data_IF_501975816615
#
_entry.id   IF_501975816615
#
_cell.length_a   1.000
_cell.length_b   1.000
_cell.length_c   1.000
_cell.angle_alpha   90.00
_cell.angle_beta   90.00
_cell.angle_gamma   90.00
#
_symmetry.space_group_name_H-M   'P 1'
#
loop_
_entity.id
_entity.type
_entity.pdbx_description
1 polymer ?
#
# COMPACT_ATOMS: atom_id res chain seq x y z
N UNK A 1 -12.06 -37.70 18.00
CA UNK A 1 -13.35 -37.39 17.05
C UNK A 1 -13.20 -35.60 17.13
N UNK A 2 -12.89 -35.04 16.15
CA UNK A 2 -13.19 -33.90 15.55
C UNK A 2 -14.34 -33.61 15.30
N UNK A 3 -15.34 -32.65 15.87
CA UNK A 3 -16.93 -32.05 15.46
C UNK A 3 -16.36 -30.90 14.57
N UNK A 4 -17.52 -31.74 13.26
CA UNK A 4 -17.17 -30.47 12.74
C UNK A 4 -17.54 -28.97 12.67
N UNK A 5 -16.52 -28.15 12.04
CA UNK A 5 -17.10 -27.01 12.07
C UNK A 5 -18.51 -26.76 11.38
N UNK A 6 -19.14 -25.79 12.22
CA UNK A 6 -20.85 -25.37 12.13
C UNK A 6 -20.68 -24.12 10.92
N UNK A 7 -20.97 -24.58 9.41
CA UNK A 7 -21.11 -23.13 8.52
C UNK A 7 -20.78 -23.65 7.24
N UNK A 8 -20.00 -24.64 6.78
CA UNK A 8 -20.01 -25.27 5.38
C UNK A 8 -21.16 -25.64 4.89
N UNK A 9 -21.86 -24.55 4.05
CA UNK A 9 -22.71 -24.92 3.23
C UNK A 9 -22.49 -25.95 2.04
N UNK A 10 -22.76 -27.19 1.53
CA UNK A 10 -22.67 -27.19 0.14
C UNK A 10 -22.64 -27.10 -0.81
N UNK A 11 -21.22 -26.64 -1.00
CA UNK A 11 -20.65 -25.76 -2.71
C UNK A 11 -20.21 -24.44 -2.63
N UNK A 12 -20.05 -23.72 -1.18
CA UNK A 12 -18.98 -23.06 -1.72
C UNK A 12 -17.31 -23.12 -0.97
N UNK A 13 -16.23 -23.80 -1.90
CA UNK A 13 -15.47 -23.12 -1.35
C UNK A 13 -14.76 -22.04 -0.82
N UNK A 14 -13.95 -21.77 0.20
CA UNK A 14 -13.60 -20.62 0.67
C UNK A 14 -12.04 -19.93 -0.17
N UNK A 15 -11.72 -20.66 -1.12
CA UNK A 15 -10.70 -20.79 -2.08
C UNK A 15 -11.06 -19.74 -3.04
N UNK A 16 -11.62 -20.01 -3.51
CA UNK A 16 -12.27 -19.95 -4.57
C UNK A 16 -13.05 -18.11 -4.60
N UNK A 17 -14.47 -17.91 -4.51
CA UNK A 17 -14.75 -17.06 -4.59
C UNK A 17 -14.61 -15.76 -3.52
N UNK A 18 -14.88 -16.75 -2.14
CA UNK A 18 -14.76 -15.57 -0.91
C UNK A 18 -13.42 -14.77 -1.31
N UNK A 19 -12.29 -15.63 -1.59
CA UNK A 19 -10.87 -15.51 -1.67
C UNK A 19 -10.48 -14.37 -2.45
N UNK A 20 -11.48 -14.49 -3.83
CA UNK A 20 -11.50 -13.92 -4.49
C UNK A 20 -11.92 -12.53 -4.69
N UNK A 21 -12.66 -12.34 -4.04
CA UNK A 21 -13.47 -10.84 -3.75
C UNK A 21 -12.63 -10.31 -2.69
N UNK A 22 -11.66 -10.93 -1.57
CA UNK A 22 -10.60 -10.21 -0.87
C UNK A 22 -9.48 -9.95 -1.64
N UNK A 23 -9.31 -10.28 -2.92
CA UNK A 23 -8.29 -9.94 -3.58
C UNK A 23 -9.05 -8.85 -4.60
N UNK A 24 -9.83 -8.87 -4.62
CA UNK A 24 -10.08 -7.66 -5.69
C UNK A 24 -10.31 -6.72 -5.15
N UNK A 25 -10.68 -6.80 -3.83
CA UNK A 25 -10.88 -5.69 -2.63
C UNK A 25 -9.50 -4.69 -2.91
N UNK A 26 -8.42 -5.56 -2.81
CA UNK A 26 -7.11 -5.05 -2.64
C UNK A 26 -6.85 -4.54 -4.35
N UNK A 27 -7.02 -5.03 -5.29
CA UNK A 27 -7.12 -4.89 -6.79
C UNK A 27 -8.17 -3.20 -7.44
N UNK A 28 -9.04 -3.05 -6.56
CA UNK A 28 -9.85 -2.15 -6.68
C UNK A 28 -9.38 -1.17 -5.69
N UNK A 29 -8.95 -1.32 -4.51
CA UNK A 29 -8.18 0.25 -3.68
C UNK A 29 -7.43 0.58 -3.99
N UNK A 30 -6.29 -0.16 -4.36
CA UNK A 30 -5.07 0.03 -5.02
C UNK A 30 -4.98 0.85 -6.93
N UNK A 31 -5.72 0.14 -7.48
CA UNK A 31 -6.07 0.64 -8.71
C UNK A 31 -6.78 2.02 -8.23
N UNK A 32 -7.77 2.41 -7.54
CA UNK A 32 -8.23 3.32 -7.42
C UNK A 32 -7.21 4.93 -6.85
N UNK A 33 -6.26 5.13 -5.70
CA UNK A 33 -4.83 5.78 -5.92
C UNK A 33 -4.14 5.65 -6.71
N UNK A 34 -3.36 4.16 -7.26
CA UNK A 34 -2.42 4.43 -7.61
C UNK A 34 -2.83 4.80 -9.32
N UNK A 35 -4.11 4.68 -10.22
CA UNK A 35 -4.55 5.53 -11.19
C UNK A 35 -4.05 7.04 -11.04
N UNK A 36 -4.28 7.58 -10.45
CA UNK A 36 -4.08 8.99 -9.78
C UNK A 36 -2.70 9.26 -9.89
N UNK A 37 -1.45 8.44 -9.27
CA UNK A 37 -0.42 8.75 -9.62
C UNK A 37 0.05 8.73 -11.15
N UNK A 38 -0.44 7.50 -11.46
CA UNK A 38 -0.23 7.07 -12.79
C UNK A 38 -0.43 8.38 -14.22
N UNK A 39 -1.57 9.06 -13.85
CA UNK A 39 -2.16 10.25 -14.57
C UNK A 39 -1.72 11.37 -14.04
N UNK A 40 -0.70 11.55 -13.09
CA UNK A 40 -0.31 12.61 -12.07
C UNK A 40 0.20 13.56 -13.20
N UNK A 41 1.25 13.70 -14.71
CA UNK A 41 1.38 14.55 -15.53
C UNK A 41 0.21 15.34 -15.90
N UNK A 42 -0.80 14.46 -16.16
CA UNK A 42 -2.33 15.01 -16.65
C UNK A 42 -2.91 15.98 -15.37
N UNK A 43 -2.39 15.41 -14.51
CA UNK A 43 -3.48 16.02 -13.48
C UNK A 43 -3.07 17.32 -12.81
N UNK A 44 -1.45 17.29 -13.16
CA UNK A 44 -0.53 18.35 -12.85
C UNK A 44 -1.21 19.25 -13.51
N UNK A 45 -1.15 19.13 -14.76
CA UNK A 45 -1.47 20.04 -15.93
C UNK A 45 -2.92 20.49 -15.90
N UNK A 46 -4.06 19.40 -15.40
CA UNK A 46 -5.44 20.06 -15.77
C UNK A 46 -5.58 21.11 -13.89
N UNK A 47 -5.08 20.55 -13.22
CA UNK A 47 -5.81 21.72 -11.75
C UNK A 47 -4.23 22.88 -11.91
N UNK A 48 -3.37 22.73 -12.74
CA UNK A 48 -1.96 23.63 -12.37
C UNK A 48 -1.27 23.84 -11.09
N UNK A 49 -1.06 22.56 -10.78
CA UNK A 49 -0.22 21.81 -9.80
C UNK A 49 1.25 22.13 -9.99
N UNK A 50 1.45 22.46 -8.15
CA UNK A 50 3.46 22.33 -8.54
C UNK A 50 3.47 20.64 -7.65
N UNK A 51 4.79 20.29 -7.69
CA UNK A 51 4.77 19.22 -7.44
C UNK A 51 4.56 19.01 -5.78
N UNK A 52 4.90 20.04 -4.66
CA UNK A 52 4.41 19.68 -3.43
C UNK A 52 3.08 19.60 -3.19
N UNK A 53 2.23 20.36 -4.13
CA UNK A 53 0.61 20.39 -4.29
C UNK A 53 0.19 18.98 -4.59
N UNK A 54 0.78 18.37 -5.16
CA UNK A 54 0.62 17.23 -5.69
C UNK A 54 0.92 15.69 -4.81
N UNK A 55 1.80 16.70 -4.19
CA UNK A 55 2.30 15.56 -3.11
C UNK A 55 1.35 15.49 -1.84
N UNK A 56 0.68 16.49 -1.70
CA UNK A 56 -0.35 16.80 -0.54
C UNK A 56 -1.70 15.64 -1.13
N UNK A 57 -1.81 15.82 -2.24
CA UNK A 57 -2.97 14.41 -2.94
C UNK A 57 -2.46 12.87 -1.69
N UNK A 58 -1.12 12.71 -1.42
CA UNK A 58 -1.31 11.25 -0.81
C UNK A 58 -0.87 11.50 0.69
N UNK A 59 -0.50 13.00 1.13
CA UNK A 59 -0.55 13.71 2.60
C UNK A 59 -2.51 13.12 2.65
N UNK A 60 -3.23 13.71 2.42
CA UNK A 60 -4.83 13.42 2.35
C UNK A 60 -5.41 11.93 2.38
N UNK A 61 -4.73 11.29 1.67
CA UNK A 61 -4.83 9.52 1.33
C UNK A 61 -4.43 9.33 2.74
N UNK A 62 -3.11 9.28 2.91
CA UNK A 62 -2.52 8.75 4.37
C UNK A 62 -2.80 8.85 5.40
N UNK A 63 -3.12 10.10 5.61
CA UNK A 63 -3.67 10.75 6.46
C UNK A 63 -5.31 10.25 6.97
N UNK A 64 -6.05 10.75 6.01
CA UNK A 64 -7.60 9.88 5.68
C UNK A 64 -7.68 8.30 6.70
N UNK A 65 -6.39 7.87 5.85
CA UNK A 65 -6.81 6.17 6.12
C UNK A 65 -6.00 6.58 7.61
N UNK A 66 -4.94 6.72 8.11
CA UNK A 66 -5.12 7.02 9.51
C UNK A 66 -5.95 6.90 10.44
N UNK A 67 -6.91 8.19 10.45
CA UNK A 67 -7.71 8.65 10.94
C UNK A 67 -9.40 7.53 10.95
N UNK A 68 -9.00 6.72 9.88
CA UNK A 68 -10.29 5.91 9.44
C UNK A 68 -9.84 4.40 9.60
N UNK A 69 -8.23 4.13 9.97
CA UNK A 69 -8.47 2.88 10.40
C UNK A 69 -8.44 2.48 12.16
N UNK A 70 -8.44 3.76 12.41
CA UNK A 70 -8.84 3.56 14.03
C UNK A 70 -10.45 2.64 14.72
N UNK A 71 -11.35 3.20 13.60
CA UNK A 71 -12.57 2.84 14.51
C UNK A 71 -12.70 1.87 13.26
N UNK A 72 -12.29 1.38 12.11
CA UNK A 72 -12.39 0.55 11.00
C UNK A 72 -12.12 -1.40 11.43
N UNK A 73 -11.77 -1.38 12.80
CA UNK A 73 -11.59 -2.67 13.56
C UNK A 73 -12.78 -3.19 14.14
N UNK A 74 -13.14 -2.00 14.61
CA UNK A 74 -14.68 -2.12 15.53
C UNK A 74 -15.67 -2.07 14.70
N UNK A 75 -15.67 -1.80 13.19
CA UNK A 75 -16.50 -1.44 12.54
C UNK A 75 -16.84 -3.13 11.68
N UNK A 76 -15.71 -3.48 11.43
CA UNK A 76 -15.63 -5.12 11.28
C UNK A 76 -16.39 -5.80 12.13
N UNK A 77 -15.81 -5.92 13.57
CA UNK A 77 -16.01 -6.53 14.63
C UNK A 77 -17.87 -6.65 14.26
N UNK A 78 -18.28 -5.78 14.50
CA UNK A 78 -19.91 -5.15 14.40
C UNK A 78 -20.88 -5.62 13.48
N UNK A 79 -20.25 -5.52 12.12
CA UNK A 79 -21.21 -5.19 11.17
C UNK A 79 -20.66 -6.32 10.41
N UNK A 80 -19.77 -7.45 10.68
CA UNK A 80 -18.78 -8.55 9.90
C UNK A 80 -18.16 -8.55 8.72
N UNK A 81 -17.73 -9.03 8.33
CA UNK A 81 -17.04 -8.83 6.65
C UNK A 81 -17.57 -8.30 5.75
N UNK A 82 -18.85 -8.89 4.98
CA UNK A 82 -19.37 -8.56 4.19
C UNK A 82 -19.88 -7.22 4.13
N UNK A 83 -20.55 -6.49 4.95
CA UNK A 83 -21.18 -5.37 5.19
C UNK A 83 -20.03 -4.33 5.47
N UNK A 84 -19.27 -4.61 6.03
CA UNK A 84 -17.57 -3.38 6.18
C UNK A 84 -17.22 -3.13 4.97
N UNK A 85 -16.88 -4.23 4.09
CA UNK A 85 -16.35 -4.08 2.75
C UNK A 85 -17.59 -3.61 1.86
N UNK A 86 -19.08 -3.83 2.03
CA UNK A 86 -20.26 -2.99 1.40
C UNK A 86 -20.14 -1.55 1.82
N UNK A 87 -19.26 -1.17 2.71
CA UNK A 87 -19.16 0.22 3.02
C UNK A 87 -18.27 0.65 2.57
N UNK A 88 -16.71 -0.33 2.48
CA UNK A 88 -15.26 0.27 2.09
C UNK A 88 -15.41 0.67 0.60
N UNK A 89 -16.54 -0.19 -0.32
CA UNK A 89 -16.43 -0.20 -1.73
C UNK A 89 -17.17 1.49 -2.06
N UNK A 90 -18.64 1.03 -0.95
CA UNK A 90 -19.58 2.46 -1.10
C UNK A 90 -18.42 3.82 -1.44
N UNK A 91 -18.01 4.13 -0.08
CA UNK A 91 -17.31 5.18 0.12
C UNK A 91 -15.98 5.15 -0.73
N UNK A 92 -15.57 3.97 -1.56
CA UNK A 92 -14.62 4.70 -2.87
C UNK A 92 -15.05 5.10 -4.10
N UNK A 93 -16.16 4.23 -4.21
CA UNK A 93 -16.97 4.73 -5.26
C UNK A 93 -17.25 5.84 -4.95
N UNK A 94 -17.51 6.75 -4.27
CA UNK A 94 -18.44 7.93 -3.92
C UNK A 94 -16.98 8.59 -4.27
N UNK A 95 -15.93 8.61 -3.60
CA UNK A 95 -14.16 9.01 -3.93
C UNK A 95 -13.77 9.25 -5.51
N UNK A 96 -14.14 8.11 -5.93
CA UNK A 96 -13.86 8.12 -7.54
C UNK A 96 -14.63 8.69 -8.45
N UNK A 97 -16.18 8.83 -7.78
CA UNK A 97 -17.17 9.75 -8.61
C UNK A 97 -16.77 11.61 -8.37
N UNK A 98 -16.72 11.68 -7.01
CA UNK A 98 -16.15 12.86 -6.62
C UNK A 98 -14.70 13.57 -7.29
N UNK A 99 -13.75 12.50 -7.71
CA UNK A 99 -13.10 12.73 -8.49
C UNK A 99 -12.78 13.07 -9.82
N UNK A 100 -13.89 12.24 -10.80
CA UNK A 100 -14.68 12.54 -11.67
C UNK A 100 -14.78 13.42 -11.90
N UNK A 101 -15.56 14.27 -11.29
CA UNK A 101 -15.95 15.71 -11.24
C UNK A 101 -15.49 16.62 -10.60
N UNK A 102 -14.39 16.35 -10.39
CA UNK A 102 -13.39 17.58 -9.87
C UNK A 102 -12.77 18.44 -10.69
N UNK A 103 -12.89 19.54 -10.40
CA UNK A 103 -13.16 21.15 -11.34
C UNK A 103 -11.51 21.89 -10.59
N UNK A 104 -10.91 21.25 -9.86
CA UNK A 104 -9.36 21.83 -9.10
C UNK A 104 -9.08 21.37 -7.74
N UNK A 105 -8.16 21.22 -7.27
CA UNK A 105 -7.11 20.88 -6.05
C UNK A 105 -7.88 20.70 -4.70
N UNK A 106 -8.92 21.53 -4.59
CA UNK A 106 -9.52 21.26 -3.22
C UNK A 106 -10.53 19.94 -3.26
N UNK A 107 -11.29 19.95 -4.44
CA UNK A 107 -12.38 18.94 -4.17
C UNK A 107 -11.39 17.38 -4.85
N UNK A 108 -10.44 17.49 -5.21
CA UNK A 108 -9.29 16.52 -6.04
C UNK A 108 -8.90 16.17 -4.33
N UNK A 109 -8.36 17.01 -3.92
CA UNK A 109 -7.58 16.46 -2.35
C UNK A 109 -8.62 15.95 -1.48
N UNK A 110 -9.83 16.55 -1.49
CA UNK A 110 -10.95 15.57 -0.33
C UNK A 110 -11.79 14.29 -1.26
N UNK A 111 -11.76 14.47 -2.65
CA UNK A 111 -12.27 12.88 -3.24
C UNK A 111 -10.63 11.86 -2.49
N UNK A 112 -9.40 12.26 -2.58
CA UNK A 112 -7.98 11.83 -2.17
C UNK A 112 -8.53 11.54 -0.63
N UNK A 113 -9.02 12.07 0.42
CA UNK A 113 -9.09 11.89 1.71
C UNK A 113 -10.22 10.68 1.91
N UNK A 114 -11.15 10.81 0.95
CA UNK A 114 -12.58 10.68 1.10
C UNK A 114 -11.53 8.82 0.78
N UNK A 115 -10.87 8.47 -0.23
CA UNK A 115 -10.43 7.29 -1.25
C UNK A 115 -9.90 6.88 0.05
N UNK A 116 -8.97 7.34 0.90
CA UNK A 116 -8.12 6.93 1.95
C UNK A 116 -9.29 6.17 3.29
N UNK A 117 -9.98 7.25 3.57
CA UNK A 117 -11.09 6.61 4.57
C UNK A 117 -11.80 5.13 4.24
N UNK A 118 -12.20 5.29 2.90
CA UNK A 118 -12.79 3.87 2.01
C UNK A 118 -11.95 2.67 2.38
N UNK A 119 -10.72 3.15 1.53
CA UNK A 119 -9.27 2.18 1.77
C UNK A 119 -9.01 1.71 3.26
N UNK A 120 -9.36 2.62 4.32
CA UNK A 120 -8.90 1.93 6.12
C UNK A 120 -9.30 1.15 6.11
N UNK A 121 -10.90 0.45 5.69
CA UNK A 121 -11.60 -0.80 5.95
C UNK A 121 -11.30 -1.93 5.77
N UNK A 122 -10.32 -2.05 4.05
CA UNK A 122 -10.25 -3.26 3.70
C UNK A 122 -9.00 -3.95 4.28
N UNK A 123 -8.06 -3.80 4.69
CA UNK A 123 -7.19 -4.45 5.58
C UNK A 123 -7.94 -5.24 7.17
N UNK A 124 -8.37 -4.91 7.59
CA UNK A 124 -8.91 -5.20 8.73
C UNK A 124 -10.17 -6.73 8.42
N UNK A 125 -11.10 -5.95 7.33
CA UNK A 125 -12.29 -6.79 6.44
C UNK A 125 -11.93 -8.18 5.61
N UNK A 126 -10.74 -7.82 5.70
CA UNK A 126 -10.38 -8.73 4.59
C UNK A 126 -9.69 -9.93 5.55
N UNK A 127 -8.27 -9.00 6.05
CA UNK A 127 -7.87 -9.79 7.36
C UNK A 127 -8.84 -11.03 8.04
N UNK A 128 -10.10 -10.18 8.93
CA UNK A 128 -10.83 -11.01 9.59
C UNK A 128 -11.35 -12.47 8.45
N UNK A 129 -12.19 -11.89 7.27
CA UNK A 129 -12.34 -12.52 6.62
C UNK A 129 -11.80 -14.18 6.18
N UNK A 130 -10.34 -13.91 6.15
CA UNK A 130 -8.79 -15.06 6.34
C UNK A 130 -9.29 -15.58 7.77
N UNK A 131 -9.24 -15.00 8.65
CA UNK A 131 -9.47 -15.76 10.40
C UNK A 131 -10.62 -16.28 10.41
N UNK A 132 -11.87 -15.65 10.18
CA UNK A 132 -13.25 -16.67 10.07
C UNK A 132 -13.63 -18.18 9.15
N UNK A 133 -12.42 -17.95 7.94
CA UNK A 133 -13.08 -18.61 6.60
C UNK A 133 -11.82 -19.82 6.71
N UNK A 134 -10.62 -19.60 7.17
CA UNK A 134 -9.56 -20.14 6.91
C UNK A 134 -9.02 -21.14 8.25
N UNK A 135 -8.58 -22.25 8.50
CA UNK A 135 -8.48 -23.17 8.97
C UNK A 135 -6.63 -22.48 9.43
N UNK A 136 -6.28 -22.64 11.24
CA UNK A 136 -4.94 -21.71 11.21
C UNK A 136 -3.88 -22.26 10.36
N UNK A 137 -3.61 -23.16 10.00
CA UNK A 137 -2.38 -23.84 8.86
C UNK A 137 -2.31 -23.05 7.61
N UNK A 138 -3.55 -22.74 7.61
CA UNK A 138 -3.75 -22.08 5.80
C UNK A 138 -3.88 -20.62 5.62
N UNK A 139 -3.93 -20.14 6.92
CA UNK A 139 -4.14 -18.84 6.84
C UNK A 139 -3.15 -17.73 6.00
N UNK A 140 -1.96 -17.89 6.85
CA UNK A 140 -1.00 -17.18 5.69
C UNK A 140 -0.91 -17.18 4.57
N UNK A 141 -1.05 -18.65 4.05
CA UNK A 141 -1.23 -18.46 2.59
C UNK A 141 -2.63 -18.14 2.12
N UNK A 142 -3.93 -17.97 2.75
CA UNK A 142 -4.62 -17.05 2.19
C UNK A 142 -4.56 -15.41 2.40
N UNK A 143 -3.65 -15.14 3.34
CA UNK A 143 -3.57 -13.24 3.88
C UNK A 143 -2.54 -13.17 2.86
N UNK A 144 -1.14 -14.38 2.44
CA UNK A 144 -0.60 -14.08 1.10
C UNK A 144 -1.25 -13.95 -0.29
N UNK A 145 -1.92 -14.60 0.06
CA UNK A 145 -2.54 -14.40 -1.72
C UNK A 145 -3.81 -13.57 -1.90
N UNK A 146 -4.08 -12.98 -0.57
CA UNK A 146 -4.95 -11.55 -0.92
C UNK A 146 -4.58 -10.50 -0.42
N UNK A 147 -2.97 -9.96 -0.51
CA UNK A 147 -2.20 -8.92 -0.71
C UNK A 147 -1.54 -8.95 -2.22
N UNK A 148 -1.92 -10.40 -2.89
CA UNK A 148 -1.30 -10.22 -4.64
C UNK A 148 -2.17 -8.87 -4.93
N UNK A 149 -3.39 -8.71 -4.30
CA UNK A 149 -4.19 -7.71 -5.28
C UNK A 149 -3.33 -6.31 -4.51
N UNK A 150 -2.71 -6.10 -4.25
CA UNK A 150 -1.80 -4.42 -4.14
C UNK A 150 -1.65 -4.56 -5.75
N UNK A 151 -0.44 -5.75 -5.56
CA UNK A 151 0.97 -5.18 -6.85
C UNK A 151 -0.48 -5.49 -8.41
N UNK A 152 -1.16 -5.59 -8.34
CA UNK A 152 -2.43 -6.12 -9.68
C UNK A 152 -3.26 -5.11 -9.77
N UNK A 153 -3.59 -4.25 -8.66
CA UNK A 153 -4.44 -3.17 -8.72
C UNK A 153 -3.26 -1.99 -9.49
N UNK A 154 -1.92 -2.03 -8.86
CA UNK A 154 -1.06 -1.11 -9.50
C UNK A 154 -0.53 -1.76 -11.17
N UNK A 155 -0.99 -2.46 -11.47
CA UNK A 155 -0.73 -3.11 -12.59
C UNK A 155 -2.15 -2.50 -13.98
N UNK A 156 -3.09 -2.46 -13.34
CA UNK A 156 -4.19 -1.78 -13.55
C UNK A 156 -4.18 -0.68 -13.92
N UNK A 157 -3.71 0.01 -13.02
CA UNK A 157 -3.75 1.88 -12.62
C UNK A 157 -2.32 2.04 -13.83
N UNK A 158 -1.53 1.41 -13.99
CA UNK A 158 -0.31 1.49 -15.23
C UNK A 158 -1.22 1.69 -16.63
N UNK A 159 -1.61 0.60 -16.49
CA UNK A 159 -2.72 0.26 -17.40
C UNK A 159 -3.37 1.87 -18.26
N UNK A 160 -4.22 1.92 -17.05
CA UNK A 160 -5.12 3.61 -16.72
C UNK A 160 -4.34 4.79 -17.11
N UNK A 161 -2.75 5.09 -16.58
CA UNK A 161 -2.01 6.25 -17.19
C UNK A 161 -1.51 6.29 -18.25
N UNK A 162 -1.78 4.58 -19.01
CA UNK A 162 -1.02 4.42 -20.31
C UNK A 162 -2.48 4.92 -20.91
N UNK A 163 -3.54 4.77 -20.95
CA UNK A 163 -5.12 4.64 -21.40
C UNK A 163 -5.61 6.69 -21.62
N UNK A 164 -4.86 6.98 -20.63
CA UNK A 164 -5.16 8.61 -20.35
C UNK A 164 -5.01 9.76 -21.85
N UNK A 165 -3.90 9.26 -22.41
CA UNK A 165 -3.56 9.57 -24.38
C UNK A 165 -5.18 9.12 -25.06
N UNK A 166 -5.85 8.42 -24.82
CA UNK A 166 -6.60 7.94 -25.39
C UNK A 166 -8.23 8.28 -24.98
N UNK A 167 -8.16 8.35 -23.93
CA UNK A 167 -9.24 8.36 -23.21
C UNK A 167 -9.20 9.75 -21.86
N UNK A 168 -10.65 10.31 -21.81
CA UNK A 168 -10.48 11.75 -21.30
C UNK A 168 -9.91 10.72 -19.26
N UNK A 169 -9.10 11.61 -18.83
CA UNK A 169 -8.96 11.08 -17.32
C UNK A 169 -10.19 10.80 -16.47
N UNK A 170 -11.43 11.56 -16.83
CA UNK A 170 -12.19 11.69 -15.84
C UNK A 170 -13.31 10.67 -16.30
N UNK A 171 -13.16 9.68 -17.45
CA UNK A 171 -14.00 8.20 -17.75
C UNK A 171 -13.06 7.22 -17.31
N UNK A 172 -12.06 8.12 -17.16
CA UNK A 172 -11.28 6.49 -16.71
C UNK A 172 -11.57 6.41 -14.93
N UNK A 173 -11.66 7.43 -14.32
CA UNK A 173 -12.29 7.90 -13.08
C UNK A 173 -13.57 7.03 -12.93
N UNK A 174 -14.27 6.85 -13.87
CA UNK A 174 -15.38 6.71 -14.05
C UNK A 174 -15.46 5.26 -14.27
N UNK A 175 -14.43 4.68 -15.33
CA UNK A 175 -14.33 3.35 -14.96
C UNK A 175 -13.55 2.47 -14.13
N UNK A 176 -12.84 2.89 -13.15
CA UNK A 176 -12.39 2.60 -12.20
C UNK A 176 -13.42 2.54 -11.20
N UNK A 177 -14.17 3.55 -10.92
CA UNK A 177 -15.74 3.53 -9.70
C UNK A 177 -16.31 2.52 -10.22
N UNK A 178 -17.15 2.36 -11.58
CA UNK A 178 -17.61 0.93 -11.81
C UNK A 178 -17.35 -0.37 -11.68
N UNK A 179 -15.29 -0.73 -11.47
CA UNK A 179 -14.68 -1.66 -11.47
C UNK A 179 -14.98 -2.23 -9.42
N UNK A 180 -14.94 -0.62 -8.74
CA UNK A 180 -14.89 -1.22 -7.23
C UNK A 180 -16.55 -1.23 -6.76
N UNK A 181 -17.53 -0.72 -8.05
CA UNK A 181 -18.89 -0.78 -7.90
C UNK A 181 -19.20 -2.63 -7.69
N UNK A 182 -18.45 -2.65 -8.68
CA UNK A 182 -19.29 -4.40 -9.16
C UNK A 182 -18.57 -5.30 -7.90
N UNK A 183 -17.25 -4.67 -7.73
CA UNK A 183 -16.81 -5.62 -5.96
C UNK A 183 -17.94 -5.33 -4.93
N UNK A 184 -18.09 -4.14 -5.03
CA UNK A 184 -18.91 -4.09 -3.49
C UNK A 184 -20.20 -4.48 -3.82
N UNK A 185 -20.67 -4.34 -4.43
CA UNK A 185 -21.76 -5.32 -5.15
C UNK A 185 -21.68 -6.69 -4.66
N UNK A 186 -20.80 -7.22 -5.30
CA UNK A 186 -20.58 -9.09 -5.08
C UNK A 186 -20.52 -9.50 -3.17
N UNK A 187 -19.56 -8.24 -2.77
CA UNK A 187 -19.81 -8.38 -1.39
C UNK A 187 -20.62 -8.54 -0.74
N UNK A 188 -21.81 -8.11 -1.18
CA UNK A 188 -23.55 -7.97 -0.91
C UNK A 188 -23.90 -9.82 -0.45
N UNK A 189 -22.98 -10.33 -1.67
CA UNK A 189 -23.31 -11.71 -1.47
C UNK A 189 -22.20 -12.24 0.61
N UNK A 190 -21.29 -11.92 0.55
CA UNK A 190 -20.51 -12.20 1.70
C UNK A 190 -21.40 -11.64 2.95
N UNK A 191 -21.93 -10.51 2.71
CA UNK A 191 -23.19 -9.55 3.68
C UNK A 191 -24.05 -10.75 4.16
N UNK A 192 -24.40 -12.08 3.17
CA UNK A 192 -25.84 -13.08 3.94
C UNK A 192 -24.89 -14.41 4.43
N UNK A 193 -23.38 -14.39 4.58
CA UNK A 193 -22.90 -15.08 5.48
C UNK A 193 -23.26 -15.06 7.04
N UNK A 194 -23.24 -16.15 7.61
CA UNK A 194 -23.14 -15.73 9.22
C UNK A 194 -22.14 -14.90 9.54
N UNK A 195 -22.55 -14.35 10.66
CA UNK A 195 -21.32 -13.23 11.17
C UNK A 195 -21.70 -13.67 12.47
N UNK A 196 -20.51 -14.17 13.28
CA UNK A 196 -20.46 -14.28 14.83
C UNK A 196 -19.55 -13.25 15.37
N UNK A 197 -20.59 -12.35 16.38
CA UNK A 197 -19.81 -11.19 16.81
C UNK A 197 -18.69 -11.75 17.95
N UNK A 198 -17.95 -11.33 17.97
CA UNK A 198 -16.43 -11.91 19.54
C UNK A 198 -17.58 -11.59 20.60
N UNK A 199 -17.19 -13.12 21.54
CA UNK A 199 -17.88 -13.62 22.71
C UNK A 199 -17.93 -12.25 23.44
N UNK A 200 -16.26 -11.28 23.56
CA UNK A 200 -16.08 -10.52 24.49
C UNK A 200 -15.42 -9.32 23.41
N UNK A 201 -15.84 -7.97 23.67
CA UNK A 201 -15.43 -6.68 23.58
C UNK A 201 -13.81 -7.18 23.22
N UNK A 202 -13.24 -6.90 21.83
CA UNK A 202 -11.95 -6.95 21.51
C UNK A 202 -11.26 -5.47 22.43
N UNK A 203 -9.90 -5.50 23.15
CA UNK A 203 -9.58 -4.06 23.54
C UNK A 203 -9.26 -3.00 22.56
N UNK A 204 -9.84 -2.30 22.71
CA UNK A 204 -9.40 -0.60 21.90
C UNK A 204 -8.10 -1.01 21.28
N UNK A 205 -7.80 -0.77 19.97
CA UNK A 205 -6.52 -0.58 19.36
C UNK A 205 -5.40 -0.06 19.89
N UNK A 206 -5.73 1.40 20.71
CA UNK A 206 -5.10 1.86 21.47
C UNK A 206 -4.62 1.58 23.33
N UNK A 207 -5.62 0.24 23.74
CA UNK A 207 -5.73 -0.31 25.20
C UNK A 207 -4.43 -0.41 25.23
N UNK A 208 -3.45 -1.22 24.55
CA UNK A 208 -1.99 -1.64 25.06
C UNK A 208 -1.10 -0.43 24.51
N UNK A 209 -1.49 0.44 23.40
CA UNK A 209 -0.33 1.67 22.80
C UNK A 209 0.55 2.26 23.83
N UNK A 210 -0.01 1.92 24.94
CA UNK A 210 1.07 2.84 26.51
C UNK A 210 2.24 1.93 26.32
N UNK A 211 2.10 0.27 26.19
CA UNK A 211 2.58 -0.71 26.51
C UNK A 211 3.70 -0.81 25.60
N UNK A 212 3.18 -1.10 24.14
CA UNK A 212 4.21 -1.00 22.99
C UNK A 212 4.58 0.19 22.51
N UNK A 213 4.83 1.26 23.15
CA UNK A 213 5.17 2.67 22.81
C UNK A 213 6.46 2.52 23.97
N UNK A 214 6.80 1.65 25.04
CA UNK A 214 7.58 1.51 25.75
C UNK A 214 8.51 0.68 25.23
N UNK A 215 8.56 0.23 24.07
CA UNK A 215 9.49 -0.81 23.41
C UNK A 215 10.29 -0.29 23.11
N UNK A 216 11.46 -0.38 23.35
CA UNK A 216 12.49 1.01 22.60
C UNK A 216 12.72 0.28 21.29
N UNK A 217 12.90 -1.37 20.81
CA UNK A 217 13.02 -1.95 19.68
C UNK A 217 12.04 -1.83 18.62
N UNK A 218 10.65 -2.05 19.59
CA UNK A 218 9.73 -1.42 18.35
C UNK A 218 9.49 -0.17 17.89
N UNK A 219 9.94 0.87 18.81
CA UNK A 219 10.12 2.15 18.67
C UNK A 219 11.05 2.71 17.40
N UNK A 220 12.14 1.73 17.65
CA UNK A 220 12.97 2.05 16.45
C UNK A 220 12.64 1.11 15.08
N UNK A 221 11.56 0.29 14.92
CA UNK A 221 11.47 -0.74 13.98
C UNK A 221 10.24 0.29 13.47
N UNK A 222 9.63 1.23 13.95
CA UNK A 222 8.11 2.03 13.48
C UNK A 222 9.11 2.92 13.12
N UNK A 223 9.95 3.27 13.39
CA UNK A 223 10.59 4.50 12.66
C UNK A 223 11.30 4.06 11.13
N UNK A 224 12.04 3.13 11.59
CA UNK A 224 12.17 2.52 10.14
C UNK A 224 10.97 2.59 9.25
N UNK A 225 10.17 2.13 9.42
CA UNK A 225 8.74 1.71 8.49
C UNK A 225 8.48 2.89 8.15
N UNK A 226 8.53 3.90 8.95
CA UNK A 226 8.02 5.06 8.27
C UNK A 226 9.34 5.62 7.39
N UNK A 227 10.35 5.27 7.73
CA UNK A 227 11.70 5.62 6.36
C UNK A 227 11.48 5.28 5.05
N UNK A 228 10.86 3.74 5.39
CA UNK A 228 10.73 2.91 4.06
C UNK A 228 9.56 3.34 3.41
N UNK A 229 8.53 3.73 4.05
CA UNK A 229 7.23 3.94 3.21
C UNK A 229 7.55 5.07 3.26
N UNK A 230 8.39 6.29 3.25
CA UNK A 230 8.78 7.40 2.74
C UNK A 230 8.77 7.37 1.20
N UNK A 231 10.45 6.17 1.52
CA UNK A 231 10.94 6.05 0.07
C UNK A 231 10.23 5.73 -0.94
N UNK A 232 9.21 4.66 -0.71
CA UNK A 232 7.99 3.86 -1.17
C UNK A 232 7.19 5.14 -1.70
N UNK A 233 6.29 5.46 -1.01
CA UNK A 233 5.27 6.63 -1.56
C UNK A 233 5.68 7.55 -2.30
N UNK A 234 7.39 8.36 -2.39
CA UNK A 234 8.05 9.54 -3.06
C UNK A 234 8.41 8.23 -4.56
N UNK A 235 8.53 7.27 -4.46
CA UNK A 235 9.02 6.47 -5.19
C UNK A 235 7.60 6.46 -6.71
N UNK A 236 6.45 6.13 -6.15
CA UNK A 236 5.41 5.82 -6.68
C UNK A 236 4.96 6.82 -7.17
N UNK A 237 5.05 7.90 -6.12
CA UNK A 237 4.40 9.26 -6.38
C UNK A 237 4.43 9.98 -7.56
N UNK A 238 6.27 9.97 -7.56
CA UNK A 238 6.70 11.05 -8.45
C UNK A 238 7.43 10.19 -10.04
N UNK A 239 7.28 8.61 -9.77
CA UNK A 239 7.55 8.33 -10.88
C UNK A 239 7.42 8.70 -12.37
N UNK A 240 5.86 8.75 -12.35
CA UNK A 240 5.42 8.94 -13.98
C UNK A 240 5.78 10.19 -14.46
N UNK A 241 5.54 11.31 -12.72
CA UNK A 241 6.32 12.92 -13.55
C UNK A 241 7.50 12.69 -13.96
N UNK A 242 8.42 12.01 -13.07
CA UNK A 242 9.93 12.07 -13.33
C UNK A 242 10.21 11.99 -14.47
N UNK A 243 9.88 10.93 -15.30
CA UNK A 243 9.53 9.65 -16.36
C UNK A 243 9.54 10.97 -17.08
N UNK A 244 8.57 11.80 -17.11
CA UNK A 244 7.52 12.75 -18.27
C UNK A 244 8.67 13.76 -18.36
N UNK A 245 9.18 14.86 -16.98
CA UNK A 245 10.01 16.03 -17.17
C UNK A 245 11.51 15.56 -17.21
N UNK A 246 11.99 14.42 -16.56
CA UNK A 246 13.46 14.50 -16.89
C UNK A 246 13.79 13.54 -17.70
N UNK A 247 12.92 12.37 -18.07
CA UNK A 247 13.58 11.37 -19.42
C UNK A 247 13.22 11.97 -20.44
N UNK A 248 12.43 12.92 -20.67
CA UNK A 248 11.03 13.27 -21.52
C UNK A 248 10.20 11.69 -22.28
N UNK A 249 9.77 10.85 -21.55
CA UNK A 249 9.49 9.78 -21.84
C UNK A 249 7.67 9.99 -22.06
N UNK A 250 7.60 9.19 -23.53
CA UNK A 250 6.08 9.21 -23.74
C UNK A 250 5.23 8.78 -22.57
N UNK A 251 3.88 9.33 -22.00
CA UNK A 251 2.75 8.91 -21.53
C UNK A 251 2.69 7.28 -21.06
N UNK A 252 2.19 6.96 -22.47
CA UNK A 252 2.17 5.44 -22.08
C UNK A 252 3.88 4.49 -21.33
N UNK A 253 4.77 4.85 -21.54
CA UNK A 253 6.39 4.48 -21.39
C UNK A 253 6.58 5.22 -19.98
N UNK A 254 6.10 6.25 -19.20
CA UNK A 254 6.42 6.64 -18.02
C UNK A 254 5.06 5.99 -17.54
N UNK A 255 4.27 5.63 -17.51
CA UNK A 255 3.53 4.24 -17.24
C UNK A 255 3.66 2.61 -16.96
N UNK A 256 4.63 2.98 -17.96
CA UNK A 256 5.19 1.23 -18.06
C UNK A 256 5.95 1.10 -17.03
N UNK A 257 6.81 2.43 -16.49
CA UNK A 257 7.76 2.13 -15.18
C UNK A 257 7.07 1.59 -14.07
N UNK A 258 5.44 2.26 -13.90
CA UNK A 258 4.85 1.81 -12.45
C UNK A 258 4.67 0.47 -12.86
N UNK A 259 3.82 0.14 -13.76
CA UNK A 259 3.52 -1.32 -14.05
C UNK A 259 4.37 -2.01 -14.74
N UNK A 260 6.26 -2.04 -14.71
CA UNK A 260 7.19 -2.94 -14.12
C UNK A 260 7.29 -3.04 -12.84
N UNK A 261 7.22 -1.83 -12.16
CA UNK A 261 7.33 -1.65 -10.47
C UNK A 261 6.71 -2.38 -9.89
N UNK A 262 5.62 -2.34 -10.29
CA UNK A 262 4.36 -3.37 -9.58
C UNK A 262 4.30 -4.87 -10.16
N UNK A 263 4.59 -5.41 -11.15
CA UNK A 263 5.01 -6.44 -11.54
C UNK A 263 6.56 -6.76 -10.80
N UNK A 264 7.26 -6.24 -10.92
CA UNK A 264 8.33 -7.08 -10.22
C UNK A 264 8.18 -6.90 -8.68
N UNK A 265 7.02 -6.34 -8.12
CA UNK A 265 7.21 -6.03 -6.38
C UNK A 265 6.14 -7.51 -6.54
N UNK A 266 5.27 -7.30 -6.84
CA UNK A 266 4.49 -8.88 -6.97
C UNK A 266 5.03 -10.06 -6.71
N UNK A 267 6.05 -10.24 -8.07
CA UNK A 267 7.59 -11.56 -7.87
C UNK A 267 8.16 -11.42 -6.92
N UNK A 268 8.77 -10.00 -6.19
CA UNK A 268 9.23 -10.31 -5.10
C UNK A 268 8.77 -10.82 -3.95
N UNK A 269 7.43 -10.30 -3.27
CA UNK A 269 6.71 -10.18 -2.44
C UNK A 269 6.99 -11.66 -2.04
N UNK A 270 6.49 -12.88 -2.77
CA UNK A 270 6.36 -14.23 -2.46
C UNK A 270 7.86 -14.44 -2.47
N UNK A 271 9.17 -14.39 -3.47
CA UNK A 271 10.35 -14.33 -3.13
C UNK A 271 11.19 -14.41 -2.21
N UNK A 272 11.05 -13.15 -1.99
CA UNK A 272 11.21 -12.53 -0.52
C UNK A 272 10.90 -13.73 0.57
N UNK A 273 9.62 -13.97 0.81
CA UNK A 273 9.45 -14.35 1.43
C UNK A 273 9.94 -16.06 1.65
N UNK A 274 10.21 -16.69 0.08
CA UNK A 274 10.90 -18.19 0.09
C UNK A 274 11.94 -17.95 0.34
N UNK A 275 12.82 -17.06 0.03
CA UNK A 275 14.35 -16.41 0.31
C UNK A 275 14.44 -16.62 1.59
N UNK A 276 13.85 -15.66 2.50
CA UNK A 276 13.86 -15.82 3.83
C UNK A 276 14.10 -16.65 4.75
N UNK A 277 12.79 -18.06 4.56
CA UNK A 277 13.14 -18.74 4.99
C UNK A 277 13.45 -20.51 4.80
N UNK A 278 14.32 -20.69 3.29
CA UNK A 278 15.34 -21.82 3.06
C UNK A 278 16.39 -20.63 3.25
N UNK A 279 17.09 -19.60 2.87
CA UNK A 279 18.41 -19.58 2.64
C UNK A 279 19.28 -18.79 3.93
N UNK A 280 18.19 -18.10 4.18
CA UNK A 280 18.34 -17.45 6.16
C UNK A 280 17.92 -17.67 6.97
N UNK A 281 17.16 -19.30 7.34
CA UNK A 281 16.67 -19.96 8.09
C UNK A 281 15.33 -18.87 8.89
N UNK A 282 14.19 -18.43 8.35
CA UNK A 282 13.71 -17.55 8.95
C UNK A 282 14.24 -15.90 9.25
N UNK A 283 15.28 -15.84 9.31
CA UNK A 283 16.40 -14.44 9.51
C UNK A 283 15.94 -13.49 8.74
N UNK A 284 15.05 -12.40 9.68
CA UNK A 284 14.61 -11.68 7.98
C UNK A 284 15.33 -10.27 8.25
N UNK A 285 16.27 -9.69 9.57
CA UNK A 285 16.32 -8.55 9.32
C UNK A 285 17.90 -8.78 8.27
N UNK A 286 18.60 -9.53 8.05
CA UNK A 286 19.79 -9.39 7.10
C UNK A 286 19.61 -8.93 5.92
N UNK A 287 18.13 -9.84 5.55
CA UNK A 287 17.50 -9.73 4.30
C UNK A 287 17.12 -8.39 4.07
N UNK A 288 16.53 -8.24 5.02
CA UNK A 288 15.39 -6.17 5.28
C UNK A 288 16.71 -5.25 5.06
N UNK A 289 17.62 -5.53 5.60
CA UNK A 289 18.55 -4.68 5.48
C UNK A 289 19.78 -4.29 4.00
N UNK A 290 20.01 -5.72 3.59
CA UNK A 290 19.99 -5.81 2.24
C UNK A 290 19.43 -5.01 1.01
N UNK A 291 17.88 -5.52 1.22
CA UNK A 291 17.01 -4.57 0.43
C UNK A 291 16.97 -2.80 0.57
N UNK A 292 17.25 -2.88 1.82
CA UNK A 292 17.12 -1.65 2.62
C UNK A 292 18.16 -0.67 1.69
N UNK A 293 19.66 -1.33 1.66
CA UNK A 293 20.56 -0.69 1.58
C UNK A 293 20.74 -1.00 -0.55
N UNK A 294 20.00 -1.61 -1.10
CA UNK A 294 20.35 -1.89 -2.54
C UNK A 294 18.95 -0.51 -2.70
N UNK A 295 17.94 -0.60 -2.06
CA UNK A 295 16.88 0.39 -2.22
C UNK A 295 17.09 1.99 -2.52
N UNK A 296 18.16 2.15 -1.84
CA UNK A 296 18.54 3.50 -1.49
C UNK A 296 19.85 3.87 -2.29
N UNK A 297 20.69 3.22 -2.34
CA UNK A 297 21.61 3.27 -3.66
C UNK A 297 20.47 3.10 -5.16
N UNK A 298 20.08 2.59 -5.56
CA UNK A 298 19.08 2.59 -7.04
C UNK A 298 17.99 3.72 -6.81
N UNK A 299 17.42 4.38 -5.58
CA UNK A 299 16.76 5.37 -5.75
C UNK A 299 18.00 6.83 -5.78
N UNK A 300 19.25 6.38 -5.57
CA UNK A 300 20.54 7.74 -5.71
C UNK A 300 20.70 7.57 -6.89
N UNK A 301 20.82 6.50 -7.75
CA UNK A 301 20.87 6.27 -8.64
C UNK A 301 20.47 6.83 -10.11
N UNK A 302 18.67 6.91 -9.49
CA UNK A 302 17.59 7.94 -10.19
C UNK A 302 17.92 8.93 -10.86
N UNK A 303 19.22 9.92 -10.44
CA UNK A 303 19.54 10.87 -10.05
C UNK A 303 20.13 11.12 -12.20
N UNK A 304 20.68 9.65 -12.00
CA UNK A 304 21.65 9.86 -14.04
C UNK A 304 20.57 9.65 -14.21
N UNK A 305 18.93 9.35 -14.21
CA UNK A 305 17.96 9.21 -15.45
C UNK A 305 17.64 10.49 -16.27
N UNK A 306 18.20 10.85 -17.42
CA UNK A 306 17.65 11.79 -18.18
C UNK A 306 17.74 11.84 -20.04
N UNK A 307 17.46 12.76 -20.60
CA UNK A 307 17.17 12.47 -21.81
C UNK A 307 17.69 11.66 -22.75
N UNK A 308 17.81 11.11 -23.20
CA UNK A 308 17.96 9.59 -24.75
C UNK A 308 17.83 8.45 -23.85
N UNK A 309 19.17 7.72 -23.18
CA UNK A 309 19.75 6.51 -22.92
C UNK A 309 18.70 6.83 -21.34
N UNK A 310 18.43 7.89 -20.62
CA UNK A 310 17.64 7.83 -19.62
C UNK A 310 15.98 6.91 -19.03
N UNK A 311 15.40 6.79 -20.20
CA UNK A 311 14.27 6.21 -20.39
C UNK A 311 14.86 4.54 -19.87
N UNK A 312 15.79 3.80 -20.54
CA UNK A 312 15.76 2.74 -20.49
C UNK A 312 16.50 2.23 -19.17
N UNK A 313 17.56 3.16 -18.78
CA UNK A 313 17.68 3.67 -16.62
C UNK A 313 16.84 3.47 -16.22
N UNK A 314 16.00 4.11 -16.62
CA UNK A 314 14.67 4.18 -15.81
C UNK A 314 13.72 3.14 -15.38
N UNK A 315 13.32 2.01 -16.73
CA UNK A 315 12.65 1.16 -16.92
C UNK A 315 13.54 0.33 -15.92
N UNK A 316 14.93 -0.07 -16.09
CA UNK A 316 15.59 -0.91 -15.26
C UNK A 316 15.65 -0.05 -13.66
N UNK A 317 15.68 0.57 -13.52
CA UNK A 317 15.58 0.83 -11.56
C UNK A 317 14.26 1.28 -11.57
N UNK A 318 13.12 1.08 -12.06
CA UNK A 318 11.66 1.13 -11.76
C UNK A 318 11.63 -0.77 -11.65
N UNK A 319 12.07 -1.76 -12.42
CA UNK A 319 12.31 -3.15 -12.23
C UNK A 319 12.93 -2.93 -10.80
N UNK A 320 14.33 -2.74 -10.75
CA UNK A 320 14.99 -2.64 -9.25
C UNK A 320 14.63 -2.49 -7.78
N UNK A 321 13.79 -1.43 -8.00
CA UNK A 321 13.15 -0.49 -7.13
C UNK A 321 12.22 -1.12 -6.56
N UNK A 322 10.93 -1.92 -7.88
CA UNK A 322 9.91 -2.97 -7.63
C UNK A 322 10.46 -3.92 -6.33
N UNK A 323 11.93 -4.81 -7.24
CA UNK A 323 12.36 -6.26 -6.42
C UNK A 323 12.42 -5.09 -4.77
N UNK A 324 13.27 -3.99 -4.66
CA UNK A 324 13.66 -3.59 -3.87
C UNK A 324 12.41 -3.13 -2.54
N UNK A 325 12.26 -1.42 -2.82
CA UNK A 325 12.02 -0.69 -1.44
C UNK A 325 10.17 -1.09 -2.11
N UNK A 326 9.81 -1.43 -3.24
CA UNK A 326 8.17 -1.59 -3.75
C UNK A 326 7.35 -2.90 -2.84
N UNK A 327 8.63 -4.06 -2.62
CA UNK A 327 8.54 -5.54 -1.96
C UNK A 327 8.50 -5.80 -0.47
N UNK A 328 9.20 -4.57 0.47
CA UNK A 328 9.34 -5.02 1.66
C UNK A 328 8.67 -5.06 2.56
N UNK A 329 7.39 -4.76 2.45
CA UNK A 329 6.10 -4.70 3.81
C UNK A 329 5.82 -5.98 3.76
N UNK A 330 5.65 -7.18 3.64
CA UNK A 330 5.66 -8.86 4.31
C UNK A 330 6.91 -9.01 4.88
N UNK A 331 7.62 -8.45 4.92
CA UNK A 331 9.03 -8.64 5.66
C UNK A 331 8.86 -7.86 7.00
N UNK A 332 8.55 -6.68 7.12
CA UNK A 332 8.14 -5.68 7.67
C UNK A 332 7.51 -6.22 8.78
N UNK A 333 6.38 -6.44 8.33
CA UNK A 333 5.03 -6.62 9.13
C UNK A 333 5.20 -7.91 9.61
N UNK A 334 6.03 -8.89 9.36
CA UNK A 334 6.41 -10.37 9.87
C UNK A 334 7.53 -9.94 11.11
N UNK A 335 8.41 -9.13 10.57
CA UNK A 335 9.41 -8.92 11.58
C UNK A 335 8.82 -8.12 13.38
N UNK A 336 7.72 -6.93 12.81
CA UNK A 336 6.74 -6.43 13.34
C UNK A 336 6.17 -7.23 14.53
N UNK A 337 5.81 -8.25 14.11
CA UNK A 337 5.02 -9.20 15.31
C UNK A 337 6.46 -9.75 15.50
N UNK A 338 7.48 -10.52 15.19
CA UNK A 338 8.14 -11.31 16.08
C UNK A 338 9.02 -10.61 16.85
N UNK A 339 8.90 -9.65 16.57
CA UNK A 339 9.65 -8.55 17.73
C UNK A 339 8.52 -8.25 18.83
N UNK A 340 7.61 -8.62 19.28
CA UNK A 340 6.82 -8.56 20.34
C UNK A 340 6.09 -9.73 20.59
N UNK A 341 5.46 -9.20 22.07
CA UNK A 341 5.23 -10.76 22.53
C UNK A 341 3.55 -11.05 21.61
N UNK A 342 3.29 -12.24 21.77
CA UNK A 342 1.82 -12.73 21.40
C UNK A 342 1.01 -11.84 21.63
N UNK A 343 0.36 -11.54 22.74
CA UNK A 343 -0.66 -10.66 23.62
C UNK A 343 -0.61 -9.71 22.83
N UNK A 344 0.38 -8.67 22.94
CA UNK A 344 0.97 -7.14 22.14
C UNK A 344 0.76 -7.42 20.23
N UNK A 345 0.38 -8.30 19.55
CA UNK A 345 1.00 -8.71 18.12
C UNK A 345 -0.10 -7.45 17.53
N UNK A 346 -0.93 -7.62 17.88
CA UNK A 346 -2.25 -7.02 17.22
C UNK A 346 -1.76 -5.18 17.39
N UNK A 347 -1.58 -4.85 18.70
CA UNK A 347 -1.22 -3.53 19.18
C UNK A 347 -0.13 -2.85 18.23
N UNK A 348 0.76 -3.76 18.38
CA UNK A 348 2.13 -3.71 17.05
C UNK A 348 1.93 -3.51 15.97
N UNK A 349 1.25 -4.29 15.21
CA UNK A 349 1.04 -4.20 13.85
C UNK A 349 0.40 -2.74 13.72
N UNK A 350 -0.54 -2.48 14.67
CA UNK A 350 -1.38 -1.27 14.64
C UNK A 350 0.01 0.14 14.66
N UNK A 351 0.59 0.23 16.00
CA UNK A 351 1.76 1.03 15.80
C UNK A 351 2.69 0.82 14.71
N UNK A 352 2.76 -0.36 14.06
CA UNK A 352 3.83 -0.44 12.88
C UNK A 352 3.21 0.71 12.16
N UNK A 353 1.68 0.41 11.11
CA UNK A 353 0.61 1.17 10.56
C UNK A 353 0.96 2.88 10.65
N UNK A 354 1.07 3.11 12.00
CA UNK A 354 1.21 4.56 12.49
C UNK A 354 2.58 5.19 11.54
N UNK A 355 3.77 4.00 11.68
CA UNK A 355 4.87 4.40 10.72
C UNK A 355 4.21 4.83 9.49
N UNK A 356 4.03 3.22 9.05
CA UNK A 356 3.39 3.38 7.36
C UNK A 356 2.96 4.87 7.17
N UNK A 357 1.95 5.49 7.86
CA UNK A 357 1.10 5.95 7.49
C UNK A 357 1.88 7.57 7.44
N UNK A 358 2.31 7.89 8.58
CA UNK A 358 3.47 9.14 8.94
C UNK A 358 4.66 9.28 7.58
N UNK A 359 5.10 8.42 7.55
CA UNK A 359 6.12 8.10 5.94
C UNK A 359 5.15 8.21 5.22
N UNK A 360 3.83 8.15 4.79
CA UNK A 360 3.40 8.16 3.53
C UNK A 360 2.70 9.87 3.33
N UNK A 361 2.44 10.37 4.78
CA UNK A 361 2.08 11.65 4.64
C UNK A 361 3.13 12.66 4.83
N UNK A 362 4.76 12.66 5.08
CA UNK A 362 5.50 13.40 4.98
C UNK A 362 6.20 13.39 3.55
N UNK A 363 6.27 12.15 3.24
CA UNK A 363 7.53 11.75 2.03
C UNK A 363 7.02 12.85 0.64
N UNK A 364 5.47 12.89 -0.01
CA UNK A 364 5.56 13.58 -0.77
C UNK A 364 5.69 15.23 -1.39
N UNK A 365 4.75 15.19 -0.28
CA UNK A 365 4.95 16.89 0.35
C UNK A 365 6.29 17.54 0.20
N UNK A 366 7.18 16.68 1.24
CA UNK A 366 8.61 16.96 0.94
C UNK A 366 9.94 16.91 0.03
N UNK A 367 9.15 15.39 -0.47
CA UNK A 367 10.17 15.55 -2.12
C UNK A 367 9.54 16.43 -2.90
N UNK A 368 8.65 17.35 -2.99
CA UNK A 368 7.64 17.95 -3.98
C UNK A 368 8.11 19.25 -3.40
N UNK A 369 8.01 19.72 -2.64
CA UNK A 369 8.57 20.75 -2.00
C UNK A 369 10.51 21.02 -2.51
N UNK A 370 11.29 20.22 -2.48
CA UNK A 370 12.52 19.80 -2.80
C UNK A 370 12.36 19.96 -4.13
N UNK A 371 11.53 19.23 -5.43
CA UNK A 371 11.60 19.70 -6.73
C UNK A 371 11.16 20.97 -6.85
N UNK A 372 10.63 21.58 -6.24
CA UNK A 372 9.71 23.22 -6.98
C UNK A 372 10.81 24.12 -6.51
N UNK A 373 11.70 23.34 -5.26
CA UNK A 373 12.98 24.69 -4.50
C UNK A 373 14.05 24.50 -5.76
N UNK A 374 14.26 23.59 -6.71
CA UNK A 374 15.55 23.21 -6.70
C UNK A 374 15.38 23.05 -8.19
N UNK A 375 14.05 23.33 -8.83
CA UNK A 375 13.51 23.70 -10.07
C UNK A 375 14.05 22.06 -11.27
N UNK A 376 14.27 20.70 -10.46
CA UNK A 376 14.55 19.65 -10.62
C UNK A 376 14.92 18.29 -9.76
N UNK A 377 14.76 17.21 -10.09
CA UNK A 377 13.92 15.94 -9.15
C UNK A 377 15.55 15.55 -8.59
N UNK A 378 16.65 15.60 -8.77
CA UNK A 378 17.56 14.78 -8.30
C UNK A 378 17.88 15.21 -7.07
N UNK A 379 17.60 16.18 -6.81
CA UNK A 379 17.44 16.25 -5.23
C UNK A 379 16.76 15.55 -4.01
N UNK A 380 15.54 15.86 -4.73
CA UNK A 380 14.16 14.74 -3.95
C UNK A 380 15.01 13.43 -3.98
N UNK A 381 15.28 13.05 -4.83
CA UNK A 381 15.56 11.38 -5.38
C UNK A 381 16.91 11.02 -4.17
N UNK A 382 18.15 12.08 -4.16
CA UNK A 382 19.33 12.10 -3.13
C UNK A 382 18.46 11.98 -1.57
N UNK A 383 17.89 12.84 -1.20
CA UNK A 383 17.05 13.16 -0.02
C UNK A 383 16.63 11.86 0.71
N UNK A 384 15.29 11.17 -0.33
CA UNK A 384 14.93 9.86 -0.35
C UNK A 384 15.64 8.98 -0.05
N UNK A 385 17.34 8.26 -0.93
CA UNK A 385 17.72 7.92 -0.57
C UNK A 385 18.68 7.58 0.80
N UNK A 386 19.06 8.81 1.17
CA UNK A 386 19.45 9.55 2.67
C UNK A 386 18.40 8.87 3.44
N UNK A 387 17.23 8.97 3.50
CA UNK A 387 16.31 8.90 4.72
C UNK A 387 15.99 6.88 4.62
N UNK A 388 15.92 6.58 3.13
CA UNK A 388 15.71 4.65 3.75
C UNK A 388 17.10 4.64 3.98
N UNK A 389 18.48 5.00 3.55
CA UNK A 389 19.60 4.51 3.91
C UNK A 389 19.81 4.66 5.65
N UNK A 390 19.27 5.82 5.86
CA UNK A 390 19.34 6.22 7.59
C UNK A 390 18.20 5.25 8.65
N UNK A 391 16.90 4.93 7.42
CA UNK A 391 16.50 4.00 8.33
C UNK A 391 16.94 2.41 8.10
N UNK A 392 17.72 1.48 7.27
CA UNK A 392 18.16 0.69 6.82
C UNK A 392 19.41 0.46 7.99
N UNK A 393 20.00 1.53 8.08
CA UNK A 393 21.49 1.94 9.12
C UNK A 393 20.63 1.34 10.81
N UNK A 394 19.31 2.09 10.99
CA UNK A 394 18.64 1.85 12.36
C UNK A 394 18.54 0.41 12.62
N UNK A 395 17.87 -0.40 11.16
CA UNK A 395 17.64 -1.99 11.42
C UNK A 395 18.58 -2.64 11.41
N UNK A 396 19.66 -1.99 11.10
CA UNK A 396 21.46 -2.98 11.02
C UNK A 396 21.82 -3.07 12.34
N UNK A 397 21.72 -1.76 13.21
CA UNK A 397 22.87 -1.13 13.86
C UNK A 397 21.97 -1.56 15.53
N UNK A 398 20.43 -0.95 15.20
CA UNK A 398 20.12 -0.45 16.51
C UNK A 398 18.58 -1.80 16.55
N UNK A 399 17.91 -2.20 15.87
CA UNK A 399 17.23 -3.68 15.66
C UNK A 399 17.69 -4.34 16.52
N UNK A 400 16.95 -5.11 17.27
CA UNK A 400 17.19 -6.82 17.69
C UNK A 400 16.56 -7.55 17.13
N UNK A 401 16.74 -8.15 16.43
CA UNK A 401 15.64 -9.71 16.40
C UNK A 401 15.78 -10.61 17.06
N UNK A 402 14.55 -10.87 17.56
CA UNK A 402 14.41 -12.30 18.41
C UNK A 402 14.71 -13.35 18.16
N UNK A 403 15.76 -14.25 18.79
CA UNK A 403 16.19 -15.60 18.71
C UNK A 403 14.77 -16.27 18.46
N UNK A 404 14.79 -17.14 17.78
CA UNK A 404 13.71 -17.97 17.74
C UNK A 404 14.40 -19.12 18.52
#
# INVERSE_FOLDING_TARGET
MTTPTPGAGRGDNPWTFRLGLLVLTHVAGTANIVSVLAMAPVLTREFGLDATEFGFFITAYYGAQAIGSLPAGGLVDRLGVGLALVICHGIMVTAALVLSQATGFPMALAALALMGIGYSISNPATARGVFDWFPPERRATAMGIKQVGVPLGGILAAGNGALVTLVAWHQIMLGVAGLILINGVLCLWLARLPHVAPSAPRPHPLANIHEVTKDWNLNRFVILNGFYNFGQTNFFTFLTLFMRDAALASQPVASLCVGIAQASSAVARIGWGVVSDTLFGGRRKGLTVGLGAAAAVFLGLMVFVGPGSGVTLGLGLALLLGVTIASFAPLVQTLSVEATEPRLAGSAMGYNMMGTCLGGMAGPPIFGAIVDATDGYGAGWIVTAAVVLVGTLILAFWFKERSR
#
